data_IF_234016631325
#
_entry.id   IF_234016631325
#
_cell.length_a   1.000
_cell.length_b   1.000
_cell.length_c   1.000
_cell.angle_alpha   90.00
_cell.angle_beta   90.00
_cell.angle_gamma   90.00
#
_symmetry.space_group_name_H-M   'P 1'
#
loop_
_entity.id
_entity.type
_entity.pdbx_description
1 polymer ?
2 non-polymer ?
3 non-polymer ?
4 water ?
#
# COMPACT_ATOMS: atom_id res chain seq x y z
N UNK A 19 24.32 21.16 13.04
CA UNK A 19 23.13 20.29 13.09
C UNK A 19 21.84 21.12 13.07
N UNK A 20 21.23 21.25 11.88
CA UNK A 20 20.05 22.11 11.70
C UNK A 20 18.78 21.51 12.31
N UNK A 21 17.84 22.38 12.70
CA UNK A 21 16.64 22.02 13.45
C UNK A 21 15.38 22.37 12.63
N UNK A 22 14.19 21.88 13.05
CA UNK A 22 12.91 22.14 12.36
C UNK A 22 11.78 22.51 13.35
N UNK A 23 11.28 21.54 14.13
CA UNK A 23 10.25 21.78 15.16
C UNK A 23 10.75 21.15 16.49
N UNK A 24 11.83 21.74 17.00
CA UNK A 24 12.48 21.30 18.23
C UNK A 24 13.15 19.95 18.14
N UNK A 25 13.69 19.60 16.96
CA UNK A 25 14.34 18.30 16.71
C UNK A 25 15.46 18.45 15.69
N UNK A 26 16.56 17.69 15.85
CA UNK A 26 17.68 17.71 14.89
C UNK A 26 17.20 17.11 13.57
N UNK A 27 17.50 17.80 12.46
CA UNK A 27 17.21 17.29 11.12
C UNK A 27 18.47 17.48 10.31
N UNK A 28 19.39 16.55 10.54
CA UNK A 28 20.80 16.72 10.25
C UNK A 28 21.16 15.90 9.01
N UNK A 29 21.26 16.59 7.87
CA UNK A 29 21.34 15.96 6.55
C UNK A 29 22.49 16.50 5.73
N UNK A 30 23.33 17.35 6.33
CA UNK A 30 24.21 18.22 5.58
C UNK A 30 25.48 17.56 5.12
N UNK A 31 26.27 18.27 4.28
CA UNK A 31 25.93 19.55 3.63
C UNK A 31 25.07 19.41 2.37
N UNK A 32 24.75 18.19 1.97
CA UNK A 32 24.16 18.00 0.65
C UNK A 32 22.78 18.60 0.58
N UNK A 33 21.99 18.51 1.65
CA UNK A 33 20.57 18.86 1.60
C UNK A 33 20.34 20.06 2.49
N UNK A 34 19.77 21.15 1.94
CA UNK A 34 19.64 22.44 2.66
C UNK A 34 18.25 23.08 2.47
N UNK A 35 18.01 24.22 3.14
CA UNK A 35 16.74 24.95 3.03
C UNK A 35 15.57 24.01 3.28
N UNK A 36 15.44 23.54 4.51
CA UNK A 36 14.48 22.51 4.86
C UNK A 36 13.14 23.19 5.12
N UNK A 37 12.03 22.52 4.74
CA UNK A 37 10.69 22.96 5.08
C UNK A 37 9.91 21.77 5.64
N UNK A 38 9.27 21.95 6.79
CA UNK A 38 8.46 20.91 7.44
C UNK A 38 7.31 20.48 6.52
N UNK A 39 7.11 19.14 6.34
CA UNK A 39 5.97 18.58 5.62
C UNK A 39 4.95 18.05 6.63
N UNK A 40 5.38 17.16 7.52
CA UNK A 40 4.48 16.56 8.51
C UNK A 40 5.14 15.52 9.38
N UNK A 41 4.37 14.51 9.83
CA UNK A 41 4.87 13.38 10.62
C UNK A 41 4.89 12.12 9.76
N UNK A 45 7.97 9.11 11.98
CA UNK A 45 9.10 9.97 12.34
C UNK A 45 8.88 11.44 12.06
N UNK A 46 9.71 12.06 11.19
CA UNK A 46 9.58 13.48 10.78
C UNK A 46 9.96 13.62 9.31
N UNK A 47 9.11 14.28 8.50
CA UNK A 47 9.33 14.46 7.06
C UNK A 47 9.52 15.93 6.71
N UNK A 48 10.50 16.23 5.84
CA UNK A 48 10.80 17.57 5.36
C UNK A 48 11.12 17.53 3.88
N UNK A 49 10.79 18.61 3.15
CA UNK A 49 11.41 18.87 1.85
C UNK A 49 12.75 19.54 2.10
N UNK A 50 13.65 19.44 1.15
CA UNK A 50 14.99 19.92 1.31
C UNK A 50 15.63 20.05 -0.04
N UNK A 51 16.39 21.13 -0.26
CA UNK A 51 17.06 21.35 -1.52
C UNK A 51 18.29 20.44 -1.64
N UNK A 52 18.36 19.68 -2.74
CA UNK A 52 19.47 18.77 -3.00
C UNK A 52 20.52 19.53 -3.79
N UNK A 53 21.69 19.78 -3.17
CA UNK A 53 22.72 20.60 -3.81
C UNK A 53 23.48 19.87 -4.95
N UNK A 54 23.39 18.50 -5.07
CA UNK A 54 24.08 17.74 -6.14
C UNK A 54 23.22 17.72 -7.42
N UNK A 55 21.99 17.18 -7.31
CA UNK A 55 20.94 17.24 -8.34
C UNK A 55 20.12 18.44 -7.93
N UNK A 56 19.95 19.44 -8.77
CA UNK A 56 19.45 20.73 -8.30
C UNK A 56 17.92 20.78 -8.29
N UNK A 57 17.34 20.00 -7.36
CA UNK A 57 15.89 19.78 -7.19
C UNK A 57 15.59 19.64 -5.70
N UNK A 58 14.41 20.05 -5.26
CA UNK A 58 13.98 19.76 -3.90
C UNK A 58 13.54 18.29 -3.80
N UNK A 59 13.76 17.67 -2.63
CA UNK A 59 13.56 16.24 -2.36
C UNK A 59 12.74 16.10 -1.13
N UNK A 60 12.20 14.93 -0.89
CA UNK A 60 11.62 14.61 0.40
C UNK A 60 12.68 13.86 1.22
N UNK A 61 12.71 14.12 2.53
CA UNK A 61 13.64 13.44 3.44
C UNK A 61 12.84 13.07 4.63
N UNK A 62 12.81 11.77 4.98
CA UNK A 62 12.18 11.32 6.20
C UNK A 62 13.24 10.83 7.17
N UNK A 63 13.28 11.45 8.36
CA UNK A 63 14.07 11.00 9.52
C UNK A 63 13.34 9.86 10.21
N UNK A 64 14.03 8.71 10.38
CA UNK A 64 13.48 7.50 10.96
C UNK A 64 14.30 7.18 12.21
N UNK A 65 13.65 6.97 13.35
CA UNK A 65 14.34 6.73 14.62
C UNK A 65 13.80 5.43 15.22
N UNK A 66 14.25 4.28 14.69
CA UNK A 66 13.59 3.01 15.06
C UNK A 66 14.31 2.15 16.09
N UNK A 67 15.47 2.58 16.58
CA UNK A 67 16.40 1.61 17.11
C UNK A 67 16.01 1.14 18.52
N UNK A 68 15.12 1.87 19.20
CA UNK A 68 14.64 1.51 20.55
C UNK A 68 13.27 0.79 20.52
N UNK A 69 12.84 0.22 19.38
CA UNK A 69 11.62 -0.61 19.30
C UNK A 69 11.78 -1.62 18.18
N UNK A 70 11.85 -2.93 18.52
CA UNK A 70 12.20 -3.91 17.49
C UNK A 70 11.21 -3.97 16.35
N UNK A 71 9.92 -3.67 16.62
CA UNK A 71 8.91 -3.61 15.55
C UNK A 71 9.32 -2.49 14.58
N UNK A 72 9.74 -1.31 15.08
CA UNK A 72 10.18 -0.23 14.21
C UNK A 72 11.42 -0.63 13.37
N UNK A 73 12.37 -1.41 13.96
CA UNK A 73 13.57 -1.92 13.26
C UNK A 73 13.20 -2.88 12.13
N UNK A 74 12.22 -3.77 12.38
CA UNK A 74 11.74 -4.77 11.40
C UNK A 74 11.14 -4.10 10.20
N UNK A 75 10.26 -3.15 10.45
CA UNK A 75 9.56 -2.41 9.39
C UNK A 75 10.53 -1.55 8.57
N UNK A 76 11.46 -0.85 9.26
CA UNK A 76 12.49 -0.04 8.61
C UNK A 76 13.40 -0.90 7.68
N UNK A 77 13.85 -2.02 8.17
CA UNK A 77 14.67 -2.91 7.38
C UNK A 77 13.93 -3.42 6.14
N UNK A 78 12.63 -3.79 6.27
CA UNK A 78 11.80 -4.18 5.10
C UNK A 78 11.66 -3.09 4.05
N UNK A 79 11.27 -1.88 4.49
CA UNK A 79 11.11 -0.70 3.64
C UNK A 79 12.41 -0.61 2.83
N UNK A 80 13.54 -0.57 3.51
CA UNK A 80 14.85 -0.32 2.89
C UNK A 80 15.25 -1.39 1.90
N UNK A 81 15.24 -2.66 2.34
CA UNK A 81 15.62 -3.80 1.52
C UNK A 81 14.74 -3.84 0.26
N UNK A 82 13.42 -3.67 0.42
CA UNK A 82 12.50 -3.75 -0.72
C UNK A 82 12.72 -2.62 -1.72
N UNK A 83 12.71 -1.37 -1.26
CA UNK A 83 12.77 -0.23 -2.16
C UNK A 83 14.14 -0.12 -2.82
N UNK A 84 15.24 -0.57 -2.18
CA UNK A 84 16.55 -0.65 -2.82
C UNK A 84 16.59 -1.66 -3.96
N UNK A 85 15.84 -2.76 -3.85
CA UNK A 85 15.89 -3.80 -4.87
C UNK A 85 14.93 -3.50 -6.00
N UNK A 86 13.81 -2.89 -5.72
CA UNK A 86 12.81 -2.56 -6.73
C UNK A 86 13.24 -1.38 -7.54
N UNK A 87 13.00 -1.46 -8.84
CA UNK A 87 13.15 -0.34 -9.76
C UNK A 87 11.94 -0.28 -10.73
N UNK A 88 11.02 0.69 -10.50
CA UNK A 88 9.78 0.79 -11.25
C UNK A 88 9.26 2.20 -11.22
N UNK A 89 8.74 2.68 -12.34
CA UNK A 89 8.24 4.05 -12.45
C UNK A 89 7.09 4.37 -11.44
N UNK A 90 6.34 3.33 -10.99
CA UNK A 90 5.16 3.56 -10.15
C UNK A 90 5.42 3.06 -8.77
N UNK A 91 6.72 2.93 -8.37
CA UNK A 91 7.12 2.59 -7.04
C UNK A 91 8.16 3.64 -6.61
N UNK A 92 7.98 4.28 -5.41
CA UNK A 92 8.92 5.32 -5.02
C UNK A 92 10.34 4.69 -4.85
N UNK A 93 11.34 5.38 -5.30
CA UNK A 93 12.70 4.90 -5.12
C UNK A 93 13.33 5.53 -3.87
N UNK A 94 14.41 4.97 -3.40
CA UNK A 94 15.26 5.64 -2.42
C UNK A 94 16.45 6.29 -3.16
N UNK A 95 16.54 7.58 -3.09
CA UNK A 95 17.61 8.36 -3.73
C UNK A 95 18.90 8.34 -2.95
N UNK A 96 18.76 8.28 -1.65
CA UNK A 96 19.92 8.36 -0.76
C UNK A 96 19.46 7.94 0.66
N UNK A 97 20.42 7.49 1.51
CA UNK A 97 20.16 7.21 2.91
C UNK A 97 21.32 7.81 3.68
N UNK A 98 20.98 8.67 4.68
CA UNK A 98 21.93 9.43 5.46
C UNK A 98 22.01 8.78 6.86
N UNK A 99 23.20 8.44 7.33
CA UNK A 99 23.35 8.00 8.72
C UNK A 99 24.81 8.12 9.13
N UNK A 100 25.06 7.99 10.44
CA UNK A 100 26.39 8.07 11.01
C UNK A 100 27.36 7.04 10.42
N UNK A 101 28.66 7.32 10.43
CA UNK A 101 29.62 6.35 9.89
C UNK A 101 29.83 5.06 10.66
N UNK A 102 29.41 4.99 11.93
CA UNK A 102 29.58 3.82 12.78
C UNK A 102 28.24 3.40 13.35
N UNK A 103 28.11 2.10 13.69
CA UNK A 103 26.89 1.58 14.39
C UNK A 103 26.71 2.31 15.70
N UNK A 104 27.80 2.58 16.39
CA UNK A 104 27.76 3.26 17.69
C UNK A 104 27.12 4.63 17.64
N UNK A 105 27.41 5.37 16.57
CA UNK A 105 26.98 6.75 16.38
C UNK A 105 25.67 6.86 15.66
N UNK A 106 25.11 5.74 15.13
CA UNK A 106 23.91 5.78 14.32
C UNK A 106 22.70 5.70 15.23
N UNK A 107 22.01 6.83 15.39
CA UNK A 107 20.81 6.95 16.25
C UNK A 107 19.55 7.13 15.44
N UNK A 108 19.66 7.63 14.19
CA UNK A 108 18.53 7.81 13.28
C UNK A 108 19.00 7.40 11.85
N UNK A 109 18.07 7.16 10.94
CA UNK A 109 18.39 6.99 9.51
C UNK A 109 17.57 8.03 8.77
N UNK A 110 18.13 8.71 7.77
CA UNK A 110 17.31 9.60 6.89
C UNK A 110 17.18 8.98 5.53
N UNK A 111 15.95 8.84 5.03
CA UNK A 111 15.71 8.30 3.69
C UNK A 111 15.25 9.45 2.79
N UNK A 112 15.96 9.63 1.68
CA UNK A 112 15.77 10.71 0.72
C UNK A 112 15.00 10.13 -0.45
N UNK A 113 13.86 10.75 -0.78
CA UNK A 113 13.07 10.34 -1.94
C UNK A 113 12.67 11.52 -2.83
N UNK A 114 12.24 11.20 -4.08
CA UNK A 114 11.71 12.24 -4.97
C UNK A 114 10.64 12.98 -4.23
N UNK A 115 10.55 14.28 -4.44
CA UNK A 115 9.51 15.06 -3.77
C UNK A 115 8.24 14.87 -4.60
N UNK A 116 7.09 14.56 -3.95
CA UNK A 116 5.81 14.41 -4.64
C UNK A 116 4.86 15.53 -4.18
N UNK A 117 4.10 16.18 -5.11
CA UNK A 117 3.23 17.35 -4.76
C UNK A 117 2.25 16.94 -3.65
N UNK A 118 1.61 15.76 -3.78
CA UNK A 118 0.51 15.38 -2.92
C UNK A 118 0.39 13.83 -2.81
N UNK A 119 -0.68 13.35 -2.21
CA UNK A 119 -0.95 11.90 -2.17
C UNK A 119 -2.41 11.72 -2.39
N UNK A 120 -2.84 10.50 -2.66
CA UNK A 120 -4.24 10.30 -3.04
C UNK A 120 -5.14 10.59 -1.81
N UNK A 121 -4.67 10.40 -0.58
CA UNK A 121 -5.50 10.75 0.60
C UNK A 121 -5.85 12.25 0.61
N UNK A 122 -4.84 13.09 0.42
CA UNK A 122 -5.00 14.56 0.42
C UNK A 122 -5.85 14.99 -0.73
N UNK A 123 -5.63 14.34 -1.88
CA UNK A 123 -6.34 14.75 -3.09
C UNK A 123 -7.84 14.41 -2.95
N UNK A 124 -8.15 13.24 -2.42
CA UNK A 124 -9.55 12.85 -2.25
C UNK A 124 -10.28 13.71 -1.21
N UNK A 125 -9.57 14.24 -0.24
CA UNK A 125 -10.26 15.12 0.70
C UNK A 125 -10.70 16.43 0.06
N UNK A 126 -9.99 16.91 -0.99
CA UNK A 126 -10.15 18.23 -1.58
C UNK A 126 -10.66 18.31 -3.05
N UNK A 127 -10.46 17.24 -3.84
CA UNK A 127 -10.64 17.27 -5.28
C UNK A 127 -11.60 16.21 -5.84
N UNK A 128 -12.55 16.62 -6.64
CA UNK A 128 -13.27 15.66 -7.51
C UNK A 128 -12.27 15.13 -8.55
N UNK A 129 -12.30 13.81 -8.82
CA UNK A 129 -11.43 13.26 -9.85
C UNK A 129 -12.28 13.07 -11.10
N UNK A 130 -11.83 13.50 -12.30
CA UNK A 130 -12.57 13.16 -13.53
C UNK A 130 -12.47 11.67 -13.80
N UNK A 131 -13.38 11.08 -14.61
CA UNK A 131 -13.21 9.68 -14.96
C UNK A 131 -11.88 9.39 -15.58
N UNK A 132 -11.33 10.32 -16.37
CA UNK A 132 -10.00 10.07 -16.94
C UNK A 132 -8.88 10.01 -15.91
N UNK A 133 -8.99 10.83 -14.86
CA UNK A 133 -8.00 10.77 -13.76
C UNK A 133 -8.11 9.46 -13.00
N UNK A 134 -9.30 9.03 -12.73
CA UNK A 134 -9.52 7.76 -11.99
C UNK A 134 -8.91 6.56 -12.79
N UNK A 135 -9.18 6.55 -14.07
CA UNK A 135 -8.70 5.51 -14.95
C UNK A 135 -7.18 5.44 -14.94
N UNK A 136 -6.54 6.58 -15.07
CA UNK A 136 -5.09 6.73 -15.11
C UNK A 136 -4.43 6.36 -13.77
N UNK A 137 -5.03 6.80 -12.68
CA UNK A 137 -4.54 6.46 -11.35
C UNK A 137 -4.62 4.96 -11.14
N UNK A 138 -5.76 4.35 -11.47
CA UNK A 138 -5.94 2.92 -11.27
C UNK A 138 -4.92 2.16 -12.12
N UNK A 139 -4.72 2.62 -13.36
CA UNK A 139 -3.71 1.98 -14.25
C UNK A 139 -2.36 1.95 -13.58
N UNK A 140 -1.93 3.11 -13.12
CA UNK A 140 -0.60 3.24 -12.49
C UNK A 140 -0.51 2.41 -11.23
N UNK A 141 -1.55 2.39 -10.41
CA UNK A 141 -1.55 1.55 -9.20
C UNK A 141 -1.32 0.06 -9.59
N UNK A 142 -2.09 -0.43 -10.54
CA UNK A 142 -2.03 -1.84 -10.95
C UNK A 142 -0.73 -2.17 -11.67
N UNK A 143 -0.18 -1.19 -12.40
CA UNK A 143 1.08 -1.37 -13.13
C UNK A 143 2.19 -1.60 -12.10
N UNK A 144 2.23 -0.75 -11.09
CA UNK A 144 3.16 -0.92 -9.99
C UNK A 144 2.93 -2.22 -9.23
N UNK A 145 1.67 -2.51 -8.93
CA UNK A 145 1.34 -3.79 -8.26
C UNK A 145 1.71 -5.05 -9.06
N UNK A 146 1.61 -4.98 -10.35
CA UNK A 146 2.05 -6.11 -11.21
C UNK A 146 3.50 -6.43 -10.89
N UNK A 147 4.33 -5.38 -10.84
CA UNK A 147 5.77 -5.58 -10.54
C UNK A 147 5.95 -6.15 -9.14
N UNK A 148 5.30 -5.55 -8.13
CA UNK A 148 5.46 -5.99 -6.75
C UNK A 148 5.10 -7.44 -6.61
N UNK A 149 3.92 -7.83 -7.15
CA UNK A 149 3.45 -9.22 -7.10
C UNK A 149 4.35 -10.16 -7.92
N UNK A 150 4.94 -9.67 -8.99
CA UNK A 150 5.84 -10.48 -9.81
C UNK A 150 7.16 -10.84 -9.03
N UNK A 151 7.49 -9.99 -8.06
CA UNK A 151 8.61 -10.25 -7.12
C UNK A 151 8.19 -11.16 -5.94
N UNK A 152 6.98 -11.72 -5.98
CA UNK A 152 6.40 -12.54 -4.91
C UNK A 152 6.24 -11.77 -3.60
N UNK A 153 6.07 -10.46 -3.68
CA UNK A 153 5.94 -9.55 -2.54
C UNK A 153 4.48 -9.09 -2.48
N UNK A 154 3.98 -9.00 -1.27
CA UNK A 154 2.67 -8.40 -0.93
C UNK A 154 2.90 -7.07 -0.25
N UNK A 155 2.26 -6.01 -0.69
CA UNK A 155 2.45 -4.73 -0.04
C UNK A 155 1.75 -4.76 1.36
N UNK A 156 0.48 -5.19 1.41
CA UNK A 156 -0.28 -5.40 2.66
C UNK A 156 -0.72 -4.12 3.36
N UNK A 157 -0.45 -2.92 2.80
CA UNK A 157 -1.04 -1.72 3.37
C UNK A 157 -1.37 -0.66 2.32
N UNK A 158 -1.96 -1.11 1.23
CA UNK A 158 -2.33 -0.19 0.14
C UNK A 158 -3.52 0.62 0.60
N UNK A 159 -3.41 1.94 0.43
CA UNK A 159 -4.42 2.90 0.87
C UNK A 159 -4.08 4.26 0.24
N UNK A 160 -5.03 5.19 0.17
CA UNK A 160 -4.76 6.44 -0.52
C UNK A 160 -3.48 7.16 -0.02
N UNK A 161 -3.20 7.16 1.29
CA UNK A 161 -2.06 7.96 1.76
C UNK A 161 -0.72 7.28 1.37
N UNK A 162 -0.75 6.00 0.92
CA UNK A 162 0.45 5.33 0.41
C UNK A 162 0.61 5.40 -1.11
N UNK A 163 -0.16 6.24 -1.75
CA UNK A 163 -0.10 6.50 -3.16
C UNK A 163 0.30 7.97 -3.36
N UNK A 164 1.53 8.21 -3.75
CA UNK A 164 2.06 9.58 -3.96
C UNK A 164 1.80 10.08 -5.40
N UNK A 165 1.58 11.40 -5.59
CA UNK A 165 1.26 12.01 -6.87
C UNK A 165 2.08 13.26 -7.05
N UNK A 166 2.61 13.47 -8.23
CA UNK A 166 3.36 14.70 -8.53
C UNK A 166 2.45 15.65 -9.30
N UNK A 167 2.97 16.79 -9.87
CA UNK A 167 2.07 17.87 -10.37
C UNK A 167 1.45 17.49 -11.68
N UNK A 168 2.02 16.46 -12.32
CA UNK A 168 1.55 15.97 -13.60
C UNK A 168 0.82 14.65 -13.40
N UNK A 169 0.40 14.35 -12.15
CA UNK A 169 -0.37 13.16 -11.80
C UNK A 169 0.35 11.81 -12.06
N UNK A 170 1.68 11.83 -12.04
CA UNK A 170 2.37 10.54 -12.01
C UNK A 170 2.24 9.99 -10.62
N UNK A 171 2.01 8.67 -10.49
CA UNK A 171 1.63 8.03 -9.25
C UNK A 171 2.69 6.97 -8.88
N UNK A 172 3.08 7.02 -7.62
CA UNK A 172 4.04 6.10 -7.02
C UNK A 172 3.63 5.50 -5.69
N UNK A 173 3.71 4.16 -5.63
CA UNK A 173 3.39 3.42 -4.42
C UNK A 173 4.52 3.58 -3.46
N UNK A 174 4.21 3.86 -2.20
CA UNK A 174 5.16 3.94 -1.11
C UNK A 174 4.82 3.10 0.12
N UNK A 175 5.75 3.08 1.11
CA UNK A 175 5.61 2.46 2.41
C UNK A 175 5.46 0.95 2.37
N UNK A 176 6.59 0.26 2.24
CA UNK A 176 6.62 -1.20 2.23
C UNK A 176 7.01 -1.76 3.59
N UNK A 177 6.81 -0.97 4.64
CA UNK A 177 7.15 -1.38 6.00
C UNK A 177 6.37 -2.57 6.46
N UNK A 178 5.14 -2.76 5.94
CA UNK A 178 4.28 -3.86 6.33
C UNK A 178 4.30 -5.03 5.33
N UNK A 179 5.17 -5.00 4.33
CA UNK A 179 5.20 -6.02 3.28
C UNK A 179 5.68 -7.37 3.75
N UNK A 180 5.27 -8.43 3.00
CA UNK A 180 5.72 -9.79 3.23
C UNK A 180 5.95 -10.50 1.88
N UNK A 181 6.77 -11.54 1.90
CA UNK A 181 6.85 -12.49 0.79
C UNK A 181 5.56 -13.35 0.83
N UNK A 182 4.91 -13.52 -0.32
CA UNK A 182 3.68 -14.30 -0.43
C UNK A 182 3.89 -15.75 0.03
N UNK A 183 2.89 -16.31 0.69
CA UNK A 183 2.96 -17.66 1.23
C UNK A 183 1.57 -18.25 1.28
N UNK A 184 0.97 -18.57 0.12
CA UNK A 184 -0.41 -19.07 0.11
C UNK A 184 -0.68 -20.39 0.82
N UNK A 185 0.33 -21.26 0.99
CA UNK A 185 0.14 -22.54 1.64
C UNK A 185 0.00 -22.38 3.16
N UNK A 186 0.48 -21.26 3.71
CA UNK A 186 0.38 -21.00 5.14
C UNK A 186 -0.53 -19.77 5.39
N UNK A 187 -1.56 -19.56 4.57
CA UNK A 187 -2.47 -18.43 4.76
C UNK A 187 -3.60 -18.69 5.78
N UNK A 188 -3.92 -19.95 6.08
CA UNK A 188 -5.13 -20.20 6.88
C UNK A 188 -4.96 -19.92 8.37
N UNK A 189 -6.03 -19.39 8.99
CA UNK A 189 -6.00 -19.11 10.45
C UNK A 189 -7.44 -19.10 10.93
N UNK A 190 -7.63 -18.83 12.22
CA UNK A 190 -8.95 -18.76 12.84
C UNK A 190 -9.65 -17.43 12.75
N UNK A 191 -10.81 -17.37 13.40
CA UNK A 191 -11.76 -16.27 13.29
C UNK A 191 -11.42 -15.06 14.22
N UNK A 192 -11.54 -13.85 13.71
CA UNK A 192 -11.34 -12.56 14.41
C UNK A 192 -9.94 -12.43 15.08
N UNK A 193 -8.91 -12.95 14.42
CA UNK A 193 -7.55 -12.88 14.98
C UNK A 193 -6.70 -11.79 14.32
N UNK A 194 -6.85 -11.55 13.03
CA UNK A 194 -5.78 -10.95 12.22
C UNK A 194 -6.07 -9.47 11.93
N UNK A 195 -5.01 -8.63 11.74
CA UNK A 195 -5.15 -7.17 11.65
C UNK A 195 -4.48 -6.56 10.42
N UNK A 196 -4.16 -7.38 9.44
CA UNK A 196 -3.38 -6.99 8.25
C UNK A 196 -4.02 -5.76 7.59
N UNK A 197 -3.21 -4.83 6.99
CA UNK A 197 -3.69 -3.58 6.36
C UNK A 197 -4.32 -2.60 7.41
N UNK A 198 -4.77 -1.51 6.87
CA UNK A 198 -5.43 -0.49 7.62
C UNK A 198 -6.89 -0.88 7.48
N UNK A 199 -7.68 -0.67 8.55
CA UNK A 199 -9.03 -1.23 8.63
C UNK A 199 -9.90 -1.06 7.43
N UNK A 200 -10.09 0.16 6.89
CA UNK A 200 -11.07 0.40 5.83
C UNK A 200 -10.69 -0.39 4.51
N UNK A 201 -9.44 -0.78 4.39
CA UNK A 201 -8.89 -1.39 3.16
C UNK A 201 -8.58 -2.89 3.35
N UNK A 202 -9.01 -3.45 4.48
CA UNK A 202 -8.77 -4.82 4.89
C UNK A 202 -9.84 -5.79 4.30
N UNK A 203 -9.41 -6.84 3.64
CA UNK A 203 -10.30 -7.78 2.97
C UNK A 203 -11.12 -8.57 3.98
N UNK A 204 -12.34 -9.00 3.59
CA UNK A 204 -13.22 -9.71 4.53
C UNK A 204 -12.54 -10.95 5.12
N UNK A 205 -11.74 -11.73 4.32
CA UNK A 205 -11.10 -12.95 4.83
C UNK A 205 -10.14 -12.70 5.96
N UNK A 206 -9.56 -11.50 6.08
CA UNK A 206 -8.64 -11.19 7.21
C UNK A 206 -9.34 -11.46 8.56
N UNK A 207 -10.64 -11.08 8.64
CA UNK A 207 -11.41 -11.23 9.86
C UNK A 207 -11.97 -12.64 10.06
N UNK A 208 -11.93 -13.46 9.01
CA UNK A 208 -12.57 -14.76 8.95
C UNK A 208 -11.58 -15.87 9.09
N UNK A 209 -10.55 -15.92 8.22
CA UNK A 209 -9.69 -17.11 8.13
C UNK A 209 -8.34 -16.91 7.42
N UNK A 210 -7.87 -15.68 7.25
CA UNK A 210 -6.69 -15.47 6.42
C UNK A 210 -5.67 -14.64 7.18
N UNK A 211 -4.40 -15.06 7.10
CA UNK A 211 -3.25 -14.28 7.59
C UNK A 211 -2.78 -13.16 6.63
N UNK A 212 -3.42 -13.00 5.49
CA UNK A 212 -3.03 -11.96 4.53
C UNK A 212 -1.71 -12.25 3.85
N UNK A 213 -1.46 -13.51 3.54
CA UNK A 213 -0.22 -13.97 2.85
C UNK A 213 -0.44 -14.33 1.39
N UNK A 214 -1.57 -13.88 0.79
CA UNK A 214 -1.77 -14.13 -0.64
C UNK A 214 -2.02 -12.78 -1.32
N UNK A 215 -1.75 -12.76 -2.64
CA UNK A 215 -1.79 -11.54 -3.50
C UNK A 215 -3.17 -10.94 -3.51
N UNK A 216 -4.24 -11.79 -3.38
CA UNK A 216 -5.63 -11.26 -3.34
C UNK A 216 -5.89 -10.21 -2.22
N UNK A 217 -5.04 -10.15 -1.14
CA UNK A 217 -5.18 -9.18 -0.08
C UNK A 217 -4.99 -7.74 -0.65
N UNK A 218 -4.03 -7.61 -1.52
CA UNK A 218 -3.74 -6.33 -2.14
C UNK A 218 -4.80 -5.92 -3.13
N UNK A 219 -5.36 -6.87 -3.91
CA UNK A 219 -6.39 -6.54 -4.86
C UNK A 219 -7.60 -6.02 -4.18
N UNK A 220 -7.97 -6.61 -3.06
CA UNK A 220 -9.11 -6.05 -2.28
C UNK A 220 -8.87 -4.56 -1.97
N UNK A 221 -7.66 -4.22 -1.47
CA UNK A 221 -7.33 -2.83 -1.05
C UNK A 221 -7.45 -1.95 -2.28
N UNK A 222 -6.94 -2.44 -3.45
CA UNK A 222 -7.07 -1.61 -4.66
C UNK A 222 -8.53 -1.33 -5.02
N UNK A 223 -9.40 -2.35 -4.86
CA UNK A 223 -10.83 -2.18 -5.09
C UNK A 223 -11.40 -1.11 -4.18
N UNK A 224 -11.00 -1.14 -2.91
CA UNK A 224 -11.47 -0.10 -1.96
C UNK A 224 -11.04 1.31 -2.44
N UNK A 225 -9.83 1.40 -2.96
CA UNK A 225 -9.24 2.68 -3.42
C UNK A 225 -9.99 3.15 -4.61
N UNK A 226 -10.28 2.23 -5.55
CA UNK A 226 -11.08 2.58 -6.71
C UNK A 226 -12.46 3.13 -6.30
N UNK A 227 -13.17 2.42 -5.43
CA UNK A 227 -14.46 2.89 -4.90
C UNK A 227 -14.34 4.30 -4.30
N UNK A 228 -13.25 4.52 -3.55
CA UNK A 228 -13.10 5.80 -2.89
C UNK A 228 -12.83 6.93 -3.90
N UNK A 229 -12.12 6.61 -5.01
CA UNK A 229 -11.87 7.57 -6.10
C UNK A 229 -13.18 7.96 -6.77
N UNK A 230 -14.14 7.02 -6.86
CA UNK A 230 -15.41 7.29 -7.55
C UNK A 230 -16.28 8.27 -6.80
N UNK A 231 -16.24 8.26 -5.44
CA UNK A 231 -17.18 9.06 -4.63
C UNK A 231 -16.52 9.99 -3.58
N UNK A 232 -15.17 10.02 -3.45
CA UNK A 232 -14.46 10.73 -2.38
C UNK A 232 -14.83 10.32 -0.96
N UNK A 233 -15.34 9.11 -0.76
CA UNK A 233 -15.61 8.65 0.61
C UNK A 233 -15.16 7.22 0.67
N UNK A 234 -14.63 6.75 1.78
CA UNK A 234 -14.30 5.29 1.88
C UNK A 234 -15.55 4.45 1.73
N UNK A 235 -15.46 3.34 1.02
CA UNK A 235 -16.64 2.52 0.76
C UNK A 235 -17.07 1.70 1.98
N UNK A 236 -16.10 1.27 2.76
CA UNK A 236 -16.32 0.43 3.95
C UNK A 236 -15.71 1.08 5.22
N UNK A 237 -16.30 2.23 5.65
CA UNK A 237 -15.71 2.98 6.76
C UNK A 237 -16.00 2.37 8.13
N UNK A 238 -15.47 1.20 8.38
CA UNK A 238 -15.72 0.55 9.68
C UNK A 238 -15.30 1.51 10.78
N UNK A 239 -16.13 1.68 11.81
CA UNK A 239 -15.82 2.61 12.93
C UNK A 239 -14.76 2.04 13.87
N UNK A 240 -14.57 0.71 13.79
CA UNK A 240 -13.61 -0.02 14.63
C UNK A 240 -13.43 -1.41 14.00
N UNK A 241 -12.53 -2.23 14.54
CA UNK A 241 -12.15 -3.53 13.88
C UNK A 241 -13.31 -4.44 13.57
N UNK A 242 -14.17 -4.56 14.57
CA UNK A 242 -15.33 -5.44 14.42
C UNK A 242 -16.41 -4.87 13.50
N UNK A 243 -16.46 -3.58 13.28
CA UNK A 243 -17.47 -3.04 12.37
C UNK A 243 -17.17 -3.35 10.89
N UNK A 244 -15.91 -3.68 10.59
CA UNK A 244 -15.46 -3.69 9.19
C UNK A 244 -16.25 -4.73 8.38
N UNK A 245 -16.44 -5.96 8.91
CA UNK A 245 -17.23 -6.98 8.23
C UNK A 245 -18.68 -6.55 8.04
N UNK A 246 -19.26 -5.82 8.98
CA UNK A 246 -20.62 -5.31 8.86
C UNK A 246 -20.73 -4.46 7.57
N UNK A 247 -19.75 -3.57 7.36
CA UNK A 247 -19.79 -2.67 6.21
C UNK A 247 -19.64 -3.49 4.91
N UNK A 248 -18.72 -4.43 4.90
CA UNK A 248 -18.43 -5.19 3.70
C UNK A 248 -19.65 -6.01 3.30
N UNK A 249 -20.18 -6.77 4.27
CA UNK A 249 -21.34 -7.58 4.01
C UNK A 249 -22.60 -6.73 3.74
N UNK A 250 -22.69 -5.54 4.35
CA UNK A 250 -23.73 -4.56 4.05
C UNK A 250 -23.88 -4.20 2.59
N UNK A 251 -22.72 -4.19 1.84
CA UNK A 251 -22.74 -3.87 0.42
C UNK A 251 -22.74 -5.12 -0.43
N UNK A 252 -21.86 -6.12 -0.14
CA UNK A 252 -21.75 -7.30 -1.01
C UNK A 252 -22.96 -8.24 -0.81
N UNK A 253 -23.65 -8.11 0.32
CA UNK A 253 -24.67 -9.04 0.74
C UNK A 253 -24.12 -10.35 1.28
N UNK A 254 -25.01 -11.27 1.62
CA UNK A 254 -24.65 -12.53 2.21
C UNK A 254 -23.79 -13.36 1.22
N UNK A 255 -22.69 -13.97 1.69
CA UNK A 255 -21.94 -14.90 0.82
C UNK A 255 -22.79 -16.11 0.41
N UNK A 256 -22.50 -16.60 -0.80
CA UNK A 256 -23.19 -17.70 -1.41
C UNK A 256 -22.83 -18.97 -0.63
N UNK A 257 -23.60 -20.02 -0.86
CA UNK A 257 -23.27 -21.31 -0.29
C UNK A 257 -21.88 -21.75 -0.67
N UNK A 258 -21.49 -21.58 -1.95
CA UNK A 258 -20.17 -21.99 -2.41
C UNK A 258 -19.08 -21.27 -1.69
N UNK A 259 -19.22 -19.93 -1.54
CA UNK A 259 -18.19 -19.15 -0.88
C UNK A 259 -18.10 -19.51 0.57
N UNK A 260 -19.25 -19.80 1.23
CA UNK A 260 -19.16 -20.31 2.60
C UNK A 260 -18.49 -21.64 2.71
N UNK A 261 -18.80 -22.53 1.78
CA UNK A 261 -18.18 -23.86 1.79
C UNK A 261 -16.68 -23.77 1.71
N UNK A 262 -16.11 -22.71 1.08
CA UNK A 262 -14.65 -22.51 1.08
C UNK A 262 -14.10 -22.14 2.46
N UNK A 263 -14.92 -21.72 3.42
CA UNK A 263 -14.49 -21.40 4.78
C UNK A 263 -14.74 -22.64 5.66
N UNK A 264 -13.72 -23.43 5.80
CA UNK A 264 -13.92 -24.67 6.58
C UNK A 264 -13.95 -24.43 8.08
N UNK A 265 -13.26 -23.40 8.53
CA UNK A 265 -13.27 -23.11 9.97
C UNK A 265 -14.71 -22.87 10.50
N UNK A 266 -15.10 -23.58 11.60
CA UNK A 266 -16.47 -23.51 12.04
C UNK A 266 -16.87 -22.23 12.73
N UNK A 267 -15.99 -21.63 13.51
CA UNK A 267 -16.34 -20.37 14.20
C UNK A 267 -16.65 -19.31 13.10
N UNK A 268 -15.82 -19.21 12.09
CA UNK A 268 -16.04 -18.25 11.00
C UNK A 268 -17.28 -18.57 10.21
N UNK A 269 -17.41 -19.87 9.80
CA UNK A 269 -18.56 -20.27 8.98
C UNK A 269 -19.88 -20.02 9.72
N UNK A 270 -19.98 -20.49 10.97
CA UNK A 270 -21.19 -20.39 11.75
C UNK A 270 -21.49 -18.91 12.12
N UNK A 271 -20.46 -18.07 12.26
CA UNK A 271 -20.75 -16.62 12.43
C UNK A 271 -21.51 -16.12 11.20
N UNK A 272 -21.01 -16.39 10.03
CA UNK A 272 -21.67 -15.95 8.79
C UNK A 272 -23.07 -16.54 8.62
N UNK A 273 -23.26 -17.84 8.95
CA UNK A 273 -24.60 -18.44 8.93
C UNK A 273 -25.57 -17.86 9.92
N UNK A 274 -25.09 -17.27 11.00
CA UNK A 274 -25.95 -16.65 12.03
C UNK A 274 -26.59 -15.34 11.60
N UNK A 275 -26.02 -14.71 10.56
CA UNK A 275 -26.45 -13.37 10.13
C UNK A 275 -27.76 -13.48 9.34
N UNK A 276 -28.69 -12.53 9.54
CA UNK A 276 -29.84 -12.43 8.63
C UNK A 276 -29.41 -12.26 7.16
N UNK A 277 -30.22 -12.81 6.20
CA UNK A 277 -29.92 -12.62 4.79
C UNK A 277 -29.81 -11.14 4.48
N UNK A 278 -28.80 -10.75 3.68
CA UNK A 278 -28.67 -9.39 3.18
C UNK A 278 -28.49 -9.49 1.70
N UNK A 279 -29.18 -8.62 0.94
CA UNK A 279 -28.98 -8.61 -0.52
C UNK A 279 -27.84 -7.65 -0.89
N UNK A 280 -27.29 -7.89 -2.05
CA UNK A 280 -26.25 -7.07 -2.63
C UNK A 280 -26.73 -5.68 -2.97
N UNK A 281 -25.96 -4.66 -2.61
CA UNK A 281 -26.26 -3.28 -3.04
C UNK A 281 -25.61 -3.12 -4.44
N UNK A 282 -26.38 -2.77 -5.47
CA UNK A 282 -25.80 -2.70 -6.82
C UNK A 282 -24.84 -1.53 -6.94
N UNK A 283 -23.71 -1.74 -7.64
CA UNK A 283 -22.67 -0.74 -7.71
C UNK A 283 -23.19 0.53 -8.39
N UNK A 284 -24.05 0.36 -9.40
CA UNK A 284 -24.60 1.51 -10.15
C UNK A 284 -25.55 2.37 -9.31
N UNK A 285 -26.07 1.84 -8.20
CA UNK A 285 -26.83 2.64 -7.22
C UNK A 285 -25.93 3.37 -6.23
N UNK A 286 -24.83 2.71 -5.80
CA UNK A 286 -23.84 3.33 -4.94
C UNK A 286 -23.08 4.37 -5.69
N UNK A 287 -22.87 4.17 -7.00
CA UNK A 287 -21.97 5.02 -7.80
C UNK A 287 -22.69 5.39 -9.09
N UNK A 288 -23.71 6.25 -8.99
CA UNK A 288 -24.52 6.58 -10.19
C UNK A 288 -23.79 7.35 -11.31
N UNK A 289 -22.70 8.08 -10.98
CA UNK A 289 -21.92 8.87 -11.96
C UNK A 289 -20.75 8.07 -12.58
N UNK A 290 -20.50 6.84 -12.08
CA UNK A 290 -19.35 6.12 -12.56
C UNK A 290 -19.52 5.45 -13.91
N UNK A 291 -18.39 5.34 -14.62
CA UNK A 291 -18.24 4.55 -15.82
C UNK A 291 -18.63 3.12 -15.56
N UNK A 292 -19.46 2.55 -16.45
CA UNK A 292 -19.98 1.21 -16.27
C UNK A 292 -18.81 0.18 -16.28
N UNK A 293 -17.75 0.41 -17.12
CA UNK A 293 -16.58 -0.47 -17.15
C UNK A 293 -15.84 -0.40 -15.84
N UNK A 294 -15.75 0.79 -15.24
CA UNK A 294 -15.14 0.92 -13.90
C UNK A 294 -15.84 0.06 -12.88
N UNK A 295 -17.19 0.07 -12.88
CA UNK A 295 -17.95 -0.71 -11.89
C UNK A 295 -17.82 -2.20 -12.11
N UNK A 296 -17.70 -2.62 -13.39
CA UNK A 296 -17.46 -4.04 -13.70
C UNK A 296 -16.13 -4.45 -13.10
N UNK A 297 -15.06 -3.64 -13.26
CA UNK A 297 -13.76 -4.00 -12.66
C UNK A 297 -13.80 -3.91 -11.11
N UNK A 298 -14.46 -2.88 -10.58
CA UNK A 298 -14.67 -2.77 -9.15
C UNK A 298 -15.28 -4.06 -8.57
N UNK A 299 -16.37 -4.57 -9.23
CA UNK A 299 -17.07 -5.76 -8.81
C UNK A 299 -16.11 -6.92 -8.68
N UNK A 300 -15.20 -7.05 -9.67
CA UNK A 300 -14.26 -8.15 -9.70
C UNK A 300 -13.14 -8.02 -8.66
N UNK A 301 -12.75 -6.82 -8.30
CA UNK A 301 -11.72 -6.63 -7.28
C UNK A 301 -12.33 -6.81 -5.88
N UNK A 302 -13.58 -6.45 -5.72
CA UNK A 302 -14.30 -6.54 -4.43
C UNK A 302 -15.15 -7.82 -4.37
N UNK A 303 -14.61 -8.90 -4.84
CA UNK A 303 -15.21 -10.21 -4.77
C UNK A 303 -14.96 -10.80 -3.44
N UNK A 304 -16.02 -11.37 -2.81
CA UNK A 304 -15.91 -11.86 -1.42
C UNK A 304 -14.88 -13.00 -1.32
N UNK A 305 -14.94 -13.92 -2.24
CA UNK A 305 -14.14 -15.14 -2.19
C UNK A 305 -12.78 -14.79 -2.79
N UNK A 306 -11.68 -14.83 -1.99
CA UNK A 306 -10.39 -14.40 -2.53
C UNK A 306 -9.88 -15.26 -3.65
N UNK A 307 -10.38 -16.49 -3.79
CA UNK A 307 -9.97 -17.38 -4.87
C UNK A 307 -10.60 -16.91 -6.19
N UNK A 308 -11.72 -16.27 -6.14
CA UNK A 308 -12.43 -15.82 -7.33
C UNK A 308 -12.11 -14.37 -7.67
N UNK A 309 -11.42 -13.64 -6.79
CA UNK A 309 -11.06 -12.25 -6.97
C UNK A 309 -10.09 -12.10 -8.13
N UNK A 310 -10.29 -11.07 -8.93
CA UNK A 310 -9.42 -10.84 -10.06
C UNK A 310 -7.97 -10.66 -9.62
N UNK A 311 -6.99 -11.13 -10.46
CA UNK A 311 -5.58 -10.88 -10.24
C UNK A 311 -5.08 -9.69 -10.99
N UNK A 312 -3.92 -9.19 -10.58
CA UNK A 312 -3.39 -7.94 -11.11
C UNK A 312 -3.24 -7.95 -12.62
N UNK A 313 -2.72 -9.06 -13.23
CA UNK A 313 -2.59 -9.10 -14.69
C UNK A 313 -3.93 -9.05 -15.40
N UNK A 314 -4.96 -9.75 -14.85
CA UNK A 314 -6.31 -9.68 -15.39
C UNK A 314 -6.89 -8.32 -15.26
N UNK A 315 -6.66 -7.67 -14.11
CA UNK A 315 -7.20 -6.34 -13.90
C UNK A 315 -6.63 -5.37 -14.94
N UNK A 316 -5.33 -5.45 -15.21
CA UNK A 316 -4.72 -4.60 -16.23
C UNK A 316 -5.36 -4.76 -17.60
N UNK A 317 -5.74 -6.01 -17.95
CA UNK A 317 -6.35 -6.39 -19.21
C UNK A 317 -7.85 -6.08 -19.28
N UNK A 318 -8.45 -5.49 -18.21
CA UNK A 318 -9.89 -5.28 -18.18
C UNK A 318 -10.25 -4.14 -19.17
N UNK A 319 -11.39 -4.21 -19.84
CA UNK A 319 -11.78 -3.09 -20.76
C UNK A 319 -11.66 -1.66 -20.24
N UNK A 320 -11.84 -1.46 -18.91
CA UNK A 320 -11.76 -0.13 -18.34
C UNK A 320 -10.41 0.50 -18.64
N UNK A 321 -9.34 -0.34 -18.66
CA UNK A 321 -7.96 0.16 -18.81
C UNK A 321 -7.43 0.02 -20.23
N UNK A 322 -8.30 -0.21 -21.21
CA UNK A 322 -7.86 -0.48 -22.61
C UNK A 322 -7.06 0.64 -23.21
N UNK A 323 -7.33 1.89 -22.81
CA UNK A 323 -6.54 3.01 -23.36
C UNK A 323 -5.06 2.97 -22.98
N UNK A 324 -4.73 2.34 -21.84
CA UNK A 324 -3.37 2.29 -21.31
C UNK A 324 -2.73 0.90 -21.47
N UNK A 325 -3.54 -0.14 -21.56
CA UNK A 325 -2.99 -1.52 -21.39
C UNK A 325 -1.95 -1.82 -22.43
N UNK A 326 -0.82 -2.29 -21.98
CA UNK A 326 0.32 -2.61 -22.84
C UNK A 326 1.25 -3.52 -22.04
N UNK A 327 1.03 -4.84 -22.07
CA UNK A 327 1.86 -5.72 -21.20
C UNK A 327 3.38 -5.63 -21.44
N UNK A 328 3.84 -5.29 -22.66
CA UNK A 328 5.27 -5.08 -22.90
C UNK A 328 5.83 -3.87 -22.22
N UNK A 329 4.95 -2.95 -21.76
CA UNK A 329 5.33 -1.76 -21.03
C UNK A 329 4.80 -1.81 -19.60
N UNK A 330 4.64 -3.05 -19.06
CA UNK A 330 4.18 -3.27 -17.73
C UNK A 330 5.15 -4.26 -17.18
N UNK A 331 6.32 -3.77 -16.80
CA UNK A 331 7.42 -4.69 -16.47
C UNK A 331 7.30 -5.45 -15.17
N UNK A 332 8.07 -6.55 -15.12
CA UNK A 332 8.13 -7.43 -13.96
C UNK A 332 9.55 -7.40 -13.35
N UNK A 333 9.62 -7.87 -12.11
CA UNK A 333 10.90 -7.93 -11.39
C UNK A 333 11.80 -9.02 -11.96
N UNK A 334 13.09 -8.76 -11.94
CA UNK A 334 14.14 -9.67 -12.43
C UNK A 334 14.22 -10.98 -11.70
N UNK A 335 13.85 -10.99 -10.40
CA UNK A 335 13.85 -12.22 -9.63
C UNK A 335 12.92 -12.09 -8.45
N UNK A 336 12.33 -13.18 -7.96
CA UNK A 336 11.48 -13.04 -6.77
C UNK A 336 12.34 -12.78 -5.55
N UNK A 337 11.77 -12.12 -4.54
CA UNK A 337 12.40 -11.98 -3.22
C UNK A 337 12.15 -13.18 -2.41
N UNK A 338 13.19 -13.59 -1.64
CA UNK A 338 13.19 -14.76 -0.75
C UNK A 338 13.80 -14.33 0.59
N UNK A 347 16.42 -10.04 16.80
CA UNK A 347 16.37 -9.02 17.86
C UNK A 347 16.96 -7.67 17.41
N UNK A 348 16.45 -6.57 18.01
CA UNK A 348 16.86 -5.17 17.79
C UNK A 348 18.33 -4.93 17.39
N UNK A 349 19.29 -5.61 18.06
CA UNK A 349 20.71 -5.37 17.87
C UNK A 349 21.22 -6.00 16.59
N UNK A 350 20.71 -7.19 16.20
CA UNK A 350 21.13 -7.76 14.93
C UNK A 350 20.46 -6.93 13.83
N UNK A 351 19.23 -6.41 14.08
CA UNK A 351 18.49 -5.67 13.04
C UNK A 351 19.17 -4.32 12.77
N UNK A 352 19.62 -3.62 13.85
CA UNK A 352 20.44 -2.40 13.72
C UNK A 352 21.65 -2.64 12.84
N UNK A 353 22.42 -3.74 13.03
CA UNK A 353 23.54 -4.14 12.13
C UNK A 353 23.11 -4.36 10.69
N UNK A 354 21.97 -5.02 10.50
CA UNK A 354 21.48 -5.30 9.16
C UNK A 354 21.07 -3.98 8.44
N UNK A 355 20.51 -3.04 9.18
CA UNK A 355 20.09 -1.74 8.64
C UNK A 355 21.37 -0.96 8.31
N UNK A 356 22.37 -0.99 9.20
CA UNK A 356 23.70 -0.40 8.90
C UNK A 356 24.32 -1.00 7.60
N UNK A 357 24.31 -2.33 7.48
CA UNK A 357 24.83 -3.01 6.28
C UNK A 357 24.10 -2.65 5.02
N UNK A 358 22.77 -2.65 5.09
CA UNK A 358 21.90 -2.39 3.96
C UNK A 358 22.01 -0.93 3.48
N UNK A 359 22.46 0.01 4.35
CA UNK A 359 22.58 1.44 4.01
C UNK A 359 24.03 1.87 3.65
N UNK A 360 25.03 0.98 3.76
CA UNK A 360 26.42 1.27 3.52
C UNK A 360 26.72 1.81 2.12
N UNK A 361 25.97 1.42 1.07
CA UNK A 361 26.26 1.82 -0.31
C UNK A 361 26.18 3.33 -0.54
N UNK A 362 25.53 4.05 0.35
CA UNK A 362 25.32 5.48 0.23
C UNK A 362 26.39 6.26 0.91
N UNK A 363 27.28 5.60 1.66
CA UNK A 363 28.40 6.28 2.28
C UNK A 363 29.48 6.64 1.25
N UNK A 364 30.14 7.82 1.44
CA UNK A 364 31.23 8.26 0.52
C UNK A 364 32.29 7.23 0.10
N UNK A 365 32.50 7.08 -1.20
CA UNK A 365 33.40 6.07 -1.75
C UNK A 365 32.86 4.65 -1.63
X LIG B 1 -8.20 -1.49 13.60
X LIG B 1 -8.01 -0.05 13.34
X LIG B 1 -9.48 -1.90 12.91
X LIG B 1 -8.21 -1.83 15.04
X LIG B 1 -7.01 -2.16 13.07
X LIG C 1 2.81 5.34 -16.47
X LIG C 1 3.29 4.24 -17.39
X LIG C 1 1.35 5.46 -16.68
X LIG C 1 3.48 6.60 -16.93
X LIG C 1 3.16 5.16 -15.07
X LIG D 1 -8.63 3.73 9.05
X LIG D 1 -9.64 4.65 9.67
X LIG D 1 -9.20 2.58 8.38
X LIG D 1 -7.91 4.49 8.05
X LIG D 1 -7.82 3.17 10.16
X LIG E 1 4.20 -5.62 11.52
X LIG E 1 3.76 -6.01 10.18
X LIG E 1 3.11 -5.00 12.28
X LIG E 1 5.32 -4.68 11.39
X LIG E 1 4.67 -6.82 12.22
X LIG F 1 -3.33 9.05 7.49
X LIG F 1 -2.56 7.71 7.27
X LIG F 1 -4.58 8.27 8.00
X LIG F 1 -2.75 10.00 8.37
X LIG F 1 -4.13 6.94 6.87
X LIG F 1 -4.55 7.22 5.55
X LIG F 1 -4.29 5.64 7.44
X LIG F 1 -2.15 7.35 8.07
X LIG F 1 -1.95 7.74 6.50
X LIG F 1 -5.44 8.69 7.77
X LIG F 1 -4.53 8.01 8.95
X LIG F 1 -3.20 10.73 8.33
X LIG F 1 -3.52 9.50 6.64
X LIG G 1 -18.11 -8.80 13.20
X LIG G 1 -18.20 -9.83 14.36
X LIG G 1 -19.34 -7.96 13.68
X LIG G 1 -16.88 -8.12 13.10
X LIG G 1 -19.23 -8.71 15.31
X LIG G 1 -20.47 -9.29 15.71
X LIG G 1 -18.47 -7.92 16.23
X LIG G 1 -17.35 -10.01 14.80
X LIG G 1 -18.66 -10.65 14.12
X LIG G 1 -20.17 -8.17 13.22
X LIG G 1 -19.16 -7.00 13.71
X LIG G 1 -16.59 -7.96 13.89
X LIG G 1 -18.31 -9.22 12.34
#
# INVERSE_FOLDING_TARGET
MAHHHHHHMAAAAAAGAGPEMVRGQVFDVGPRYTNLSYIGEGAYGMVCSAYDNVNKVRVAIKKISPFEHQTYCQRTLREIKILLRFRHENIIGINDIIRAPTIEQMKDVYIVQDLMETDLYKLLKTQHLSNDHICYFLYQILRGLKYIHSANVLHRDLKPSNLLLNTTCDLKICDFGLARVADPDHDHTGFLTEYVATRWYRAPEIMLNSKGYTKSIDIWSVGCILAEMLSNRPIFPGKHYLDQLNHILGILGSPSQEDLNCIINLKARNYLLSLPHKNKVPWNRLFPNADSKALDLLDKMLTFNPHKRIEVEQALAHPYLEQYYDPSDEPIAEAPFKFDMELDDLPKEKLKELIFEETARFQPGYRS
SO4 S O1 O2 O3 O4
SO4 S O1 O2 O3 O4
SO4 S O1 O2 O3 O4
SO4 S O1 O2 O3 O4
HV2 C2 C3 C7 O1 S4 O5 O6 H11 H10 H12 H13 H8 H9
HV2 C2 C3 C7 O1 S4 O5 O6 H11 H10 H12 H13 H8 H9
#
